data_IF_690354264477
#
_entry.id   IF_690354264477
#
_cell.length_a   1.000
_cell.length_b   1.000
_cell.length_c   1.000
_cell.angle_alpha   90.00
_cell.angle_beta   90.00
_cell.angle_gamma   90.00
#
_symmetry.space_group_name_H-M   'P 1'
#
loop_
_entity.id
_entity.type
_entity.pdbx_description
1 polymer ?
#
# COMPACT_ATOMS: atom_id res chain seq x y z
N UNK A 1 34.75 4.44 61.97
CA UNK A 1 34.82 3.41 62.64
C UNK A 1 35.58 4.47 63.64
N UNK A 2 36.05 4.23 65.02
CA UNK A 2 36.54 5.13 66.16
C UNK A 2 38.16 4.63 66.55
N UNK A 3 38.68 3.75 65.86
CA UNK A 3 40.28 3.76 66.03
C UNK A 3 41.01 3.40 64.63
N UNK A 4 41.41 4.08 64.63
CA UNK A 4 42.79 3.84 63.36
C UNK A 4 43.78 2.88 63.35
N UNK A 5 44.19 2.39 62.14
CA UNK A 5 45.64 1.94 62.35
C UNK A 5 47.09 2.87 63.00
N UNK A 6 46.96 4.06 62.91
CA UNK A 6 47.83 4.83 63.34
C UNK A 6 47.54 4.92 64.94
N UNK A 7 46.21 5.09 65.08
CA UNK A 7 45.57 5.16 66.48
C UNK A 7 46.52 3.67 67.13
N UNK A 8 46.36 2.76 66.61
CA UNK A 8 46.26 1.43 67.10
C UNK A 8 47.79 1.44 67.98
N UNK A 9 48.56 1.62 66.58
CA UNK A 9 50.30 1.83 66.55
C UNK A 9 50.43 2.90 68.03
N UNK A 10 50.11 4.00 68.13
CA UNK A 10 50.53 4.68 69.01
C UNK A 10 49.67 4.90 70.23
N UNK A 11 49.08 3.93 70.59
CA UNK A 11 48.40 3.50 71.49
C UNK A 11 49.35 2.92 73.23
N UNK A 12 49.59 4.08 74.07
CA UNK A 12 49.88 3.14 75.24
C UNK A 12 48.89 2.52 76.41
N UNK A 13 49.95 1.46 77.40
CA UNK A 13 49.40 1.08 78.48
C UNK A 13 50.12 1.54 79.83
N UNK A 14 48.99 1.82 80.83
CA UNK A 14 49.91 1.88 82.11
C UNK A 14 50.61 0.11 82.43
N UNK A 15 51.53 0.64 83.14
CA UNK A 15 52.17 -1.12 83.19
C UNK A 15 52.00 -1.05 85.39
N UNK A 16 51.50 -2.49 85.33
CA UNK A 16 51.59 -2.97 86.69
C UNK A 16 52.50 -4.08 86.83
N UNK A 17 52.47 -4.55 88.34
CA UNK A 17 53.13 -5.55 88.88
C UNK A 17 53.04 -6.89 88.37
N UNK A 18 51.75 -6.90 87.48
CA UNK A 18 51.55 -8.68 87.20
C UNK A 18 50.57 -8.77 85.46
N UNK A 19 51.34 -7.27 84.55
CA UNK A 19 50.85 -6.95 83.23
C UNK A 19 51.84 -7.81 82.10
N UNK A 20 51.20 -7.65 81.35
CA UNK A 20 51.85 -8.36 79.83
C UNK A 20 52.76 -7.48 79.46
N UNK A 21 53.53 -8.49 78.66
CA UNK A 21 55.27 -7.81 78.51
C UNK A 21 54.96 -6.51 77.59
N UNK A 22 55.87 -5.22 78.05
CA UNK A 22 55.37 -4.17 77.01
C UNK A 22 55.88 -4.60 75.54
N UNK A 23 56.75 -5.63 75.12
CA UNK A 23 57.39 -5.55 73.99
C UNK A 23 56.73 -6.22 73.44
N UNK A 24 55.90 -7.40 73.80
CA UNK A 24 54.95 -8.33 73.24
C UNK A 24 53.64 -7.68 72.98
N UNK A 25 53.56 -6.68 73.65
CA UNK A 25 51.95 -5.98 73.65
C UNK A 25 52.75 -5.08 72.03
N UNK A 26 53.84 -4.31 72.10
CA UNK A 26 53.54 -3.36 70.81
C UNK A 26 53.88 -4.04 69.69
N UNK A 27 54.57 -5.57 69.73
CA UNK A 27 54.60 -6.51 68.54
C UNK A 27 53.35 -6.65 68.17
N UNK A 28 51.96 -7.07 69.00
CA UNK A 28 50.39 -7.48 68.62
C UNK A 28 50.13 -6.18 67.88
N UNK A 29 50.05 -4.91 68.77
CA UNK A 29 49.65 -3.99 68.34
C UNK A 29 49.63 -3.82 67.15
N UNK A 30 51.20 -4.03 66.62
CA UNK A 30 51.96 -3.34 65.25
C UNK A 30 51.25 -4.52 64.18
N UNK A 31 51.67 -5.42 64.06
CA UNK A 31 50.62 -6.73 63.96
C UNK A 31 49.25 -6.17 63.31
N UNK A 32 48.49 -6.21 64.45
CA UNK A 32 46.73 -5.84 64.49
C UNK A 32 46.59 -4.52 63.17
N UNK A 33 47.63 -3.74 63.73
CA UNK A 33 47.79 -2.29 62.57
C UNK A 33 47.51 -2.64 61.15
N UNK A 34 48.41 -3.25 61.20
CA UNK A 34 49.03 -3.91 59.81
C UNK A 34 47.91 -4.60 59.02
N UNK A 35 47.41 -5.70 59.99
CA UNK A 35 46.16 -6.38 59.28
C UNK A 35 44.77 -5.43 59.19
N UNK A 36 45.03 -4.70 60.04
CA UNK A 36 43.46 -3.36 60.08
C UNK A 36 44.13 -2.62 58.61
N UNK A 37 45.09 -2.20 58.23
CA UNK A 37 45.44 -1.40 57.20
C UNK A 37 45.02 -2.28 55.83
N UNK A 38 45.34 -3.40 55.74
CA UNK A 38 45.24 -4.51 54.20
C UNK A 38 43.81 -4.82 54.55
N UNK A 39 42.81 -4.56 55.50
CA UNK A 39 41.68 -4.83 55.22
C UNK A 39 41.11 -3.94 54.56
N UNK A 40 41.13 -2.89 55.45
CA UNK A 40 40.53 -1.13 54.52
C UNK A 40 41.25 -1.01 53.41
N UNK A 41 42.17 -1.03 52.99
CA UNK A 41 42.60 -1.31 51.52
C UNK A 41 41.68 -2.56 50.74
N UNK A 42 41.60 -3.23 51.27
CA UNK A 42 40.55 -4.06 50.61
C UNK A 42 39.15 -4.12 50.21
N UNK A 43 38.60 -3.32 51.80
CA UNK A 43 37.62 -2.87 51.56
C UNK A 43 36.72 -1.60 50.50
N UNK A 44 38.16 -0.86 50.39
CA UNK A 44 38.35 -0.05 49.52
C UNK A 44 37.85 -0.15 47.86
N UNK A 45 39.32 -0.89 47.50
CA UNK A 45 39.01 -1.77 46.51
C UNK A 45 37.70 -2.10 46.15
N UNK A 46 36.97 -3.08 47.13
CA UNK A 46 35.78 -4.05 46.65
C UNK A 46 34.80 -2.53 46.56
N UNK A 47 34.57 -1.37 47.41
CA UNK A 47 33.69 -0.28 47.45
C UNK A 47 33.79 0.27 45.96
N UNK A 48 35.12 0.46 45.31
CA UNK A 48 35.21 1.07 43.84
C UNK A 48 34.51 -0.14 42.70
N UNK A 49 35.10 -1.64 42.78
CA UNK A 49 34.56 -2.57 42.19
C UNK A 49 33.15 -2.18 42.19
N UNK A 50 32.23 -2.74 43.35
CA UNK A 50 30.81 -2.17 43.58
C UNK A 50 30.27 -1.28 42.99
N UNK A 51 30.58 0.06 43.17
CA UNK A 51 30.53 1.03 42.49
C UNK A 51 30.33 1.21 40.78
N UNK A 52 31.66 0.49 40.23
CA UNK A 52 31.61 0.21 38.60
C UNK A 52 30.83 -1.33 38.79
N UNK A 53 30.50 -1.86 38.91
CA UNK A 53 29.62 -2.61 38.34
C UNK A 53 28.41 -2.07 38.63
N UNK A 54 27.85 -1.91 39.65
CA UNK A 54 26.44 -1.13 39.82
C UNK A 54 26.60 0.25 38.48
N UNK A 55 27.26 1.08 38.13
CA UNK A 55 26.48 2.11 37.20
C UNK A 55 27.19 0.89 36.13
N UNK A 56 27.44 -0.04 35.88
CA UNK A 56 27.50 -0.62 34.59
C UNK A 56 26.27 -1.54 34.21
N UNK A 57 25.57 -2.02 35.07
CA UNK A 57 24.30 -2.57 35.62
C UNK A 57 22.98 -1.80 35.28
N UNK A 58 22.96 -0.82 35.67
CA UNK A 58 22.22 0.71 35.53
C UNK A 58 22.41 0.93 34.18
N UNK A 59 23.10 1.44 33.55
CA UNK A 59 23.59 1.43 32.15
C UNK A 59 23.20 0.64 31.23
N UNK A 60 23.27 -1.07 31.43
CA UNK A 60 22.95 -2.20 30.79
C UNK A 60 21.46 -1.93 30.34
N UNK A 61 20.51 -1.74 32.00
CA UNK A 61 19.35 -1.64 32.33
C UNK A 61 18.73 -0.99 31.39
N UNK A 62 19.36 0.61 31.46
CA UNK A 62 18.61 1.67 30.22
C UNK A 62 19.06 0.94 29.04
N UNK A 63 20.00 0.33 28.53
CA UNK A 63 20.52 0.43 27.03
C UNK A 63 18.86 -0.78 26.63
N UNK A 64 18.67 -1.89 27.68
CA UNK A 64 18.07 -2.92 27.38
C UNK A 64 16.22 -2.10 27.22
N UNK A 65 15.71 -1.45 28.22
CA UNK A 65 14.78 -0.69 28.06
C UNK A 65 14.63 0.02 26.87
N UNK A 66 15.46 1.25 26.05
CA UNK A 66 15.69 1.67 24.95
C UNK A 66 15.59 0.35 23.72
N UNK A 67 16.26 -0.49 23.91
CA UNK A 67 15.84 -1.77 22.90
C UNK A 67 14.37 -2.22 22.82
N UNK A 68 14.17 -2.44 23.95
CA UNK A 68 12.49 -2.97 24.46
C UNK A 68 11.98 -1.80 23.66
N UNK A 69 11.50 -0.54 23.84
CA UNK A 69 11.00 0.24 23.81
C UNK A 69 11.37 0.96 21.99
N UNK A 70 12.61 0.82 21.32
CA UNK A 70 12.29 0.59 20.04
C UNK A 70 12.30 -0.47 19.27
N UNK A 71 12.20 -1.99 19.61
CA UNK A 71 11.45 -3.22 19.16
C UNK A 71 9.67 -2.86 18.89
N UNK A 72 9.12 -2.24 20.18
CA UNK A 72 7.51 -1.71 20.20
C UNK A 72 7.18 -1.41 19.29
N UNK A 73 8.42 -0.19 19.00
CA UNK A 73 8.17 0.91 17.99
C UNK A 73 8.08 0.83 16.81
N UNK A 74 9.33 -0.38 16.31
CA UNK A 74 9.05 -0.53 14.98
C UNK A 74 8.31 -1.91 15.23
N UNK A 75 7.61 -2.52 15.66
CA UNK A 75 6.08 -3.20 15.63
C UNK A 75 5.42 -2.64 15.03
N UNK A 76 4.84 -2.00 15.79
CA UNK A 76 3.29 -1.04 15.34
C UNK A 76 4.17 -0.06 14.41
N UNK A 77 5.16 0.30 14.15
CA UNK A 77 5.01 0.98 12.72
C UNK A 77 4.82 -0.27 11.65
N UNK A 78 5.73 -1.35 11.55
CA UNK A 78 5.08 -2.62 10.55
C UNK A 78 4.01 -3.05 10.59
N UNK A 79 2.96 -2.84 11.80
CA UNK A 79 1.55 -3.73 11.93
C UNK A 79 0.59 -2.29 11.06
N UNK A 80 1.35 -0.87 11.37
CA UNK A 80 0.55 0.11 10.63
C UNK A 80 0.73 0.13 8.90
N UNK A 81 1.74 -0.17 8.33
CA UNK A 81 2.51 0.12 6.85
C UNK A 81 1.63 -1.17 6.57
N UNK A 82 1.22 -2.09 6.86
CA UNK A 82 0.74 -3.54 6.90
C UNK A 82 -1.06 -3.52 6.53
N UNK A 83 -1.35 -2.57 7.93
CA UNK A 83 -2.32 -2.24 7.72
C UNK A 83 -3.19 -1.03 6.36
N UNK A 84 -2.05 -0.16 6.24
CA UNK A 84 -1.86 0.92 5.17
C UNK A 84 -1.90 0.09 3.58
N UNK A 85 -1.08 -0.64 3.43
CA UNK A 85 -0.90 -1.60 2.45
C UNK A 85 -2.53 -2.44 1.76
N UNK A 86 -2.80 -3.05 2.98
CA UNK A 86 -4.33 -3.64 2.55
C UNK A 86 -5.50 -2.37 2.18
N UNK A 87 -5.38 -1.34 3.06
CA UNK A 87 -6.20 -0.55 2.68
C UNK A 87 -6.07 -0.15 1.09
N UNK A 88 -4.77 0.19 0.88
CA UNK A 88 -4.52 1.34 -0.55
C UNK A 88 -4.33 -0.33 -1.22
N UNK A 89 -4.70 -1.41 -1.66
CA UNK A 89 -4.59 -2.27 -2.15
C UNK A 89 -6.50 -2.65 -2.63
N UNK A 90 -7.09 -2.73 -1.36
CA UNK A 90 -8.71 -2.88 -1.31
C UNK A 90 -9.14 -1.46 -1.92
N UNK A 91 -8.29 -0.41 -2.37
CA UNK A 91 -9.01 0.73 -2.84
C UNK A 91 -8.49 0.94 -4.38
N UNK A 92 -7.84 0.40 -4.83
CA UNK A 92 -6.83 0.12 -5.87
C UNK A 92 -7.93 -1.25 -6.51
N UNK A 93 -7.99 -2.30 -5.97
CA UNK A 93 -9.19 -3.17 -6.61
C UNK A 93 -10.55 -2.70 -6.77
N UNK A 94 -11.00 -1.55 -5.83
CA UNK A 94 -12.35 -1.14 -6.09
C UNK A 94 -12.25 0.01 -7.50
N UNK A 95 -10.73 0.72 -7.57
CA UNK A 95 -10.92 1.68 -8.39
C UNK A 95 -11.15 1.03 -10.29
N UNK A 96 -9.98 -0.12 -9.88
CA UNK A 96 -10.06 -1.31 -11.45
C UNK A 96 -11.82 -1.31 -11.67
N UNK A 97 -12.31 -1.89 -10.95
CA UNK A 97 -13.40 -2.14 -10.79
C UNK A 97 -14.52 -1.45 -11.51
N UNK A 98 -14.34 -0.28 -10.61
CA UNK A 98 -15.18 0.86 -11.32
C UNK A 98 -15.03 1.67 -12.70
N UNK A 99 -13.42 1.01 -13.10
CA UNK A 99 -13.25 1.60 -14.17
C UNK A 99 -13.55 0.75 -15.47
N UNK A 100 -13.42 -0.61 -14.92
CA UNK A 100 -13.54 -1.90 -15.97
C UNK A 100 -15.53 -1.34 -16.20
N UNK A 101 -16.23 -1.46 -14.91
CA UNK A 101 -17.75 -1.25 -15.19
C UNK A 101 -17.84 -0.22 -16.48
N UNK A 102 -17.35 0.79 -15.89
CA UNK A 102 -17.40 2.10 -16.61
C UNK A 102 -16.96 2.14 -18.12
N UNK A 103 -15.94 1.26 -18.93
CA UNK A 103 -15.59 1.16 -20.03
C UNK A 103 -16.96 -0.27 -20.76
N UNK A 104 -17.25 -1.17 -19.96
CA UNK A 104 -18.22 -2.04 -20.39
C UNK A 104 -19.51 -1.53 -20.55
N UNK A 105 -19.82 -0.44 -19.62
CA UNK A 105 -21.44 0.43 -20.16
C UNK A 105 -21.14 1.26 -21.57
N UNK A 106 -19.79 2.18 -21.50
CA UNK A 106 -19.48 2.71 -22.65
C UNK A 106 -19.48 1.78 -23.91
N UNK A 107 -18.90 0.80 -23.67
CA UNK A 107 -19.10 -0.22 -25.05
C UNK A 107 -20.10 -0.98 -25.45
N UNK A 108 -21.09 -0.91 -24.54
CA UNK A 108 -22.45 -1.27 -24.47
C UNK A 108 -23.37 0.03 -24.97
N UNK A 109 -23.08 1.21 -24.45
CA UNK A 109 -23.94 2.84 -25.11
C UNK A 109 -23.37 2.60 -26.58
N UNK A 110 -22.51 2.35 -27.04
CA UNK A 110 -21.50 2.15 -28.09
C UNK A 110 -22.24 1.44 -29.15
N UNK A 111 -21.79 0.12 -28.84
CA UNK A 111 -22.71 -0.90 -29.43
C UNK A 111 -24.33 -0.59 -30.14
N UNK A 112 -25.06 -0.08 -28.86
CA UNK A 112 -26.59 0.09 -29.47
C UNK A 112 -26.86 1.55 -30.09
N UNK A 113 -26.00 1.86 -29.91
CA UNK A 113 -26.07 3.38 -30.92
C UNK A 113 -25.59 3.01 -32.39
N UNK A 114 -24.94 1.82 -32.86
CA UNK A 114 -24.28 1.54 -33.44
C UNK A 114 -25.60 0.85 -34.77
N UNK A 115 -25.90 -0.09 -33.47
CA UNK A 115 -26.95 -1.24 -34.13
C UNK A 115 -28.19 -0.14 -34.85
N UNK A 116 -28.75 0.77 -33.69
CA UNK A 116 -29.60 2.05 -34.11
C UNK A 116 -29.37 2.55 -35.32
N UNK A 117 -28.44 2.62 -35.42
CA UNK A 117 -27.84 3.06 -37.07
C UNK A 117 -27.75 2.59 -38.15
N UNK A 118 -27.63 1.26 -38.15
CA UNK A 118 -27.92 -0.07 -38.92
C UNK A 118 -29.35 0.20 -39.51
N UNK A 119 -29.82 0.02 -38.28
CA UNK A 119 -31.68 -0.10 -38.28
C UNK A 119 -32.24 1.03 -39.15
N UNK A 120 -31.75 2.55 -39.19
CA UNK A 120 -31.62 3.30 -39.87
C UNK A 120 -31.75 3.42 -41.11
N UNK A 121 -29.97 2.86 -41.55
CA UNK A 121 -29.97 2.93 -42.80
C UNK A 121 -31.00 2.02 -43.32
N UNK A 122 -31.11 0.83 -42.97
CA UNK A 122 -31.58 -0.47 -43.77
C UNK A 122 -33.35 0.01 -44.03
N UNK A 123 -33.80 1.24 -43.17
CA UNK A 123 -34.99 1.86 -43.34
C UNK A 123 -34.80 2.70 -44.73
N UNK A 124 -33.98 3.79 -44.76
CA UNK A 124 -33.70 4.57 -45.89
C UNK A 124 -33.38 3.80 -47.09
N UNK A 125 -32.41 2.54 -47.21
CA UNK A 125 -32.55 1.48 -48.02
C UNK A 125 -33.71 0.83 -48.52
N UNK A 126 -34.84 0.84 -48.09
CA UNK A 126 -35.83 0.12 -48.11
C UNK A 126 -36.48 1.51 -48.70
N UNK A 127 -36.82 2.30 -48.16
CA UNK A 127 -37.38 3.74 -48.83
C UNK A 127 -37.11 3.92 -50.17
N UNK A 128 -35.58 3.98 -50.37
CA UNK A 128 -34.76 4.17 -51.14
C UNK A 128 -35.95 3.10 -52.91
N UNK A 129 -35.44 1.90 -52.38
CA UNK A 129 -35.66 0.86 -53.28
C UNK A 129 -36.97 0.56 -53.74
N UNK A 130 -38.08 1.15 -52.92
CA UNK A 130 -39.11 2.13 -52.97
C UNK A 130 -39.99 2.74 -54.13
N UNK A 131 -39.32 3.85 -53.74
CA UNK A 131 -39.24 5.06 -54.48
C UNK A 131 -38.51 4.76 -56.14
N UNK A 132 -37.85 4.17 -55.83
CA UNK A 132 -37.14 3.97 -57.28
C UNK A 132 -38.27 2.50 -58.00
N UNK A 133 -38.78 1.62 -57.30
CA UNK A 133 -39.57 0.57 -58.05
C UNK A 133 -41.00 1.24 -58.20
N UNK A 134 -41.24 2.35 -57.69
CA UNK A 134 -42.69 3.27 -57.50
C UNK A 134 -42.32 4.71 -59.24
N UNK A 135 -41.19 4.60 -59.13
CA UNK A 135 -40.70 5.58 -60.54
C UNK A 135 -40.76 4.51 -61.90
N UNK A 136 -39.86 3.45 -61.48
CA UNK A 136 -39.88 2.65 -62.96
C UNK A 136 -41.73 2.41 -63.03
N UNK A 137 -42.17 1.68 -62.38
CA UNK A 137 -43.66 1.27 -62.68
C UNK A 137 -44.16 2.86 -63.19
N UNK A 138 -44.09 4.02 -63.07
CA UNK A 138 -44.56 5.17 -63.50
C UNK A 138 -43.94 5.61 -64.66
N UNK A 139 -42.61 5.17 -64.88
CA UNK A 139 -42.51 5.38 -66.20
C UNK A 139 -42.96 4.18 -67.71
N UNK A 140 -42.91 2.89 -66.75
CA UNK A 140 -43.78 1.90 -67.64
C UNK A 140 -44.95 2.20 -68.34
N UNK A 141 -45.97 2.58 -67.65
CA UNK A 141 -47.31 3.01 -67.81
C UNK A 141 -47.52 3.95 -68.54
N UNK A 142 -46.39 5.03 -68.12
CA UNK A 142 -46.78 6.11 -69.68
C UNK A 142 -46.17 5.67 -71.03
N UNK A 143 -45.25 4.99 -70.85
CA UNK A 143 -44.54 3.99 -72.04
C UNK A 143 -45.70 3.18 -72.89
N UNK A 144 -46.52 2.00 -71.81
CA UNK A 144 -47.26 1.56 -72.51
C UNK A 144 -48.57 2.37 -72.89
N UNK A 145 -48.76 3.48 -72.06
CA UNK A 145 -49.52 4.75 -72.94
C UNK A 145 -49.82 5.21 -74.36
N UNK A 146 -48.41 5.74 -74.28
CA UNK A 146 -47.56 5.90 -75.78
C UNK A 146 -47.57 5.29 -76.59
N UNK A 147 -47.88 3.96 -76.35
CA UNK A 147 -47.27 2.47 -77.77
C UNK A 147 -48.74 2.43 -77.65
N UNK A 148 -49.56 2.53 -76.89
CA UNK A 148 -51.69 2.36 -77.13
C UNK A 148 -51.61 3.30 -78.01
N UNK A 149 -51.02 4.98 -77.84
CA UNK A 149 -52.05 5.70 -78.64
C UNK A 149 -51.18 5.64 -79.91
N UNK A 150 -50.09 5.54 -80.35
CA UNK A 150 -49.38 4.79 -81.85
C UNK A 150 -49.92 4.09 -82.24
N UNK A 151 -50.57 2.72 -81.40
CA UNK A 151 -51.41 1.97 -81.96
C UNK A 151 -52.63 2.28 -82.79
N UNK A 152 -53.20 3.12 -81.64
CA UNK A 152 -54.84 3.70 -82.35
C UNK A 152 -54.58 4.85 -83.14
N UNK A 153 -53.52 5.17 -83.32
CA UNK A 153 -53.28 6.05 -84.40
C UNK A 153 -53.07 5.71 -85.52
N UNK A 154 -52.32 4.42 -85.98
CA UNK A 154 -52.04 3.57 -86.99
C UNK A 154 -53.37 3.21 -87.51
N UNK A 155 -53.96 3.07 -86.94
CA UNK A 155 -55.35 2.11 -87.91
C UNK A 155 -56.27 2.44 -88.97
N UNK A 156 -55.88 4.29 -88.78
CA UNK A 156 -56.86 4.88 -90.01
C UNK A 156 -55.85 5.42 -91.37
N UNK A 157 -55.44 4.00 -92.00
CA UNK A 157 -55.21 4.53 -93.33
C UNK A 157 -55.27 3.21 -94.21
N UNK A 158 -56.49 2.52 -94.24
CA UNK A 158 -56.97 1.44 -95.38
C UNK A 158 -57.78 2.43 -96.31
N UNK A 159 -57.17 3.38 -97.18
CA UNK A 159 -58.17 3.86 -98.35
C UNK A 159 -58.66 2.53 -99.53
N UNK A 160 -60.01 2.46 -99.72
CA UNK A 160 -61.15 1.47 -100.31
C UNK A 160 -60.02 1.41 -101.44
N UNK A 161 -59.74 0.65 -101.68
CA UNK A 161 -59.38 0.08 -103.25
C UNK A 161 -60.71 0.41 -104.38
N UNK A 162 -60.52 1.10 -105.03
CA UNK A 162 -61.47 1.69 -106.07
C UNK A 162 -61.53 0.40 -107.36
N UNK A 163 -62.54 -0.44 -107.27
CA UNK A 163 -62.31 -1.45 -108.23
C UNK A 163 -62.52 -0.86 -109.45
N UNK A 164 -61.89 -1.14 -110.90
CA UNK A 164 -62.40 -0.70 -111.99
C UNK A 164 -63.20 -1.46 -112.81
N UNK A 165 -64.37 -1.15 -113.17
CA UNK A 165 -65.27 -2.09 -114.57
C UNK A 165 -65.67 -0.38 -115.03
N UNK A 166 -65.76 -0.50 -116.32
CA UNK A 166 -65.50 -1.13 -117.64
C UNK A 166 -65.65 -0.05 -118.46
#
# INVERSE_FOLDING_TARGET
>A
MTLTPLEIQKMRFSQRMRGFDPTEVESFLTQVAEELTARLGHVERLERENRYYRQRLEESSQREHQLQQTLLRAQKVSDEILANAKREAELTVKEAEMAADKIVQQAIEQSTRIEGKIGELRAQRREMQLNFKNALDLFQRILEAEMEDERSTAHVLTLPRKRREA
#
